data_IF_290174246768
#
_entry.id   IF_290174246768
#
_cell.length_a   1.000
_cell.length_b   1.000
_cell.length_c   1.000
_cell.angle_alpha   90.00
_cell.angle_beta   90.00
_cell.angle_gamma   90.00
#
_symmetry.space_group_name_H-M   'P 1'
#
loop_
_entity.id
_entity.type
_entity.pdbx_description
1 polymer ?
#
# COMPACT_ATOMS: atom_id res chain seq x y z
N UNK A 1 -15.16 -19.92 14.45
CA UNK A 1 -15.33 -18.71 13.48
C UNK A 1 -13.77 -18.40 13.36
N UNK A 2 -13.00 -17.98 12.19
CA UNK A 2 -11.33 -17.68 11.88
C UNK A 2 -11.75 -16.05 12.08
N UNK A 3 -12.07 -15.43 12.66
CA UNK A 3 -12.04 -13.56 11.90
C UNK A 3 -10.80 -13.46 11.12
N UNK A 4 -9.81 -13.72 11.59
CA UNK A 4 -8.67 -13.34 10.54
C UNK A 4 -8.61 -13.11 9.10
N UNK A 5 -8.35 -12.54 8.46
CA UNK A 5 -8.53 -12.69 7.11
C UNK A 5 -7.01 -13.43 6.66
N UNK A 6 -7.48 -14.11 5.86
CA UNK A 6 -6.01 -15.05 5.20
C UNK A 6 -5.50 -14.28 4.11
N UNK A 7 -3.64 -14.10 4.71
CA UNK A 7 -3.33 -13.05 4.27
C UNK A 7 -2.61 -13.28 2.33
N UNK A 8 -2.74 -14.49 2.19
CA UNK A 8 -2.64 -15.08 0.77
C UNK A 8 -4.15 -14.24 -0.14
N UNK A 9 -5.33 -13.83 0.82
CA UNK A 9 -5.79 -13.39 -0.01
C UNK A 9 -6.21 -11.17 0.09
N UNK A 10 -4.81 -11.24 0.52
CA UNK A 10 -4.73 -9.20 0.92
C UNK A 10 -4.69 -8.95 -0.96
N UNK A 11 -4.04 -9.10 -1.46
CA UNK A 11 -3.38 -9.32 -2.54
C UNK A 11 -3.96 -10.02 -3.81
N UNK A 12 -5.13 -9.88 -5.00
CA UNK A 12 -5.85 -10.66 -5.47
C UNK A 12 -5.43 -10.14 -6.93
N UNK A 13 -4.85 -9.39 -7.27
CA UNK A 13 -4.43 -8.70 -8.61
C UNK A 13 -2.84 -9.19 -9.01
N UNK A 14 -2.90 -9.37 -10.42
CA UNK A 14 -1.28 -9.02 -10.61
C UNK A 14 -0.39 -7.57 -11.11
N UNK A 15 0.83 -8.19 -11.05
CA UNK A 15 1.57 -7.14 -10.88
C UNK A 15 1.37 -5.79 -12.37
N UNK A 16 1.02 -6.09 -12.81
CA UNK A 16 0.57 -5.04 -14.32
C UNK A 16 -0.28 -4.30 -13.63
N UNK A 17 -1.17 -4.77 -12.83
CA UNK A 17 -2.21 -3.89 -12.43
C UNK A 17 -1.73 -2.18 -11.65
N UNK A 18 -0.62 -2.53 -10.88
CA UNK A 18 0.04 -1.83 -10.05
C UNK A 18 0.25 0.07 -10.65
N UNK A 19 0.55 -0.70 -12.26
CA UNK A 19 0.96 0.54 -13.14
C UNK A 19 -0.60 1.51 -13.08
N UNK A 20 -1.68 1.04 -12.73
CA UNK A 20 -2.78 1.98 -12.56
C UNK A 20 -3.04 3.05 -11.23
N UNK A 21 -2.30 2.52 -10.67
CA UNK A 21 -2.03 2.76 -9.07
C UNK A 21 -1.57 4.37 -9.22
N UNK A 22 -1.74 5.02 -8.28
CA UNK A 22 -1.72 6.51 -7.79
C UNK A 22 -0.61 6.16 -7.01
N UNK A 23 0.16 7.45 -6.84
CA UNK A 23 1.40 7.70 -6.00
C UNK A 23 1.32 9.11 -5.11
N UNK A 24 1.35 8.42 -4.21
CA UNK A 24 1.40 9.88 -2.93
C UNK A 24 2.82 9.82 -2.26
N UNK A 25 3.35 11.25 -1.63
CA UNK A 25 4.00 10.97 -0.80
C UNK A 25 2.80 11.99 0.74
N UNK A 26 3.68 11.09 1.87
CA UNK A 26 2.98 11.55 3.45
C UNK A 26 4.25 11.23 4.06
N UNK A 27 4.00 12.48 4.60
CA UNK A 27 4.99 12.58 5.97
C UNK A 27 4.96 11.97 7.61
N UNK A 28 5.65 11.39 7.99
CA UNK A 28 6.01 10.56 9.55
C UNK A 28 4.94 9.17 9.82
N UNK A 29 4.88 8.37 9.10
CA UNK A 29 4.34 7.21 8.96
C UNK A 29 5.78 6.38 9.42
N UNK A 30 5.95 6.48 10.75
CA UNK A 30 6.90 5.67 11.62
C UNK A 30 6.85 4.59 12.32
N UNK A 31 5.42 3.79 12.31
CA UNK A 31 5.09 2.96 12.98
C UNK A 31 4.40 1.66 12.06
N UNK A 32 5.87 1.43 11.93
CA UNK A 32 5.77 0.21 10.97
C UNK A 32 5.61 -1.10 11.94
N UNK A 33 5.05 -1.02 12.98
CA UNK A 33 5.01 -2.02 13.47
C UNK A 33 3.54 -3.09 13.16
N UNK A 34 2.63 -2.15 12.55
CA UNK A 34 1.29 -2.61 11.37
C UNK A 34 1.65 -2.77 9.74
N UNK A 35 2.95 -2.64 9.36
CA UNK A 35 2.84 -3.12 8.08
C UNK A 35 3.18 -4.51 7.57
N UNK A 36 2.93 -5.23 6.73
CA UNK A 36 3.10 -6.29 6.46
C UNK A 36 4.28 -6.86 5.65
N UNK A 37 5.29 -7.38 5.95
CA UNK A 37 6.27 -8.55 4.29
C UNK A 37 5.20 -8.71 3.35
N UNK A 38 5.25 -7.98 2.36
CA UNK A 38 4.56 -8.79 0.85
C UNK A 38 4.85 -10.13 0.76
N UNK A 39 6.51 -10.79 1.06
CA UNK A 39 6.25 -12.27 0.69
C UNK A 39 5.76 -12.90 1.67
N UNK A 40 4.98 -12.54 3.12
CA UNK A 40 3.87 -13.44 3.99
C UNK A 40 2.79 -13.95 2.88
N UNK A 41 2.25 -12.22 2.41
CA UNK A 41 1.22 -12.49 1.35
C UNK A 41 1.04 -13.21 -0.11
N UNK A 42 2.34 -12.90 -0.79
CA UNK A 42 2.55 -13.75 -2.23
C UNK A 42 3.61 -14.03 -2.22
N UNK A 43 2.91 -15.36 -2.86
CA UNK A 43 4.52 -15.97 -3.49
C UNK A 43 5.60 -15.74 -4.27
N UNK A 44 4.96 -14.81 -5.19
CA UNK A 44 5.88 -14.04 -6.31
C UNK A 44 6.37 -12.99 -5.90
N UNK A 45 6.20 -12.00 -4.48
CA UNK A 45 6.19 -10.77 -3.62
C UNK A 45 7.91 -9.92 -4.53
N UNK A 46 8.65 -10.40 -4.85
CA UNK A 46 9.87 -10.11 -5.61
C UNK A 46 9.48 -9.12 -7.16
N UNK A 47 8.16 -9.84 -7.60
CA UNK A 47 7.79 -8.84 -9.10
C UNK A 47 7.58 -7.82 -8.79
N UNK A 48 5.89 -8.01 -7.99
CA UNK A 48 4.87 -6.86 -7.50
C UNK A 48 6.30 -5.36 -6.43
N UNK A 49 7.27 -6.16 -5.60
CA UNK A 49 8.28 -5.33 -5.30
C UNK A 49 9.32 -4.45 -6.43
N UNK A 50 9.30 -5.66 -7.19
CA UNK A 50 9.97 -4.77 -8.53
C UNK A 50 9.72 -3.26 -9.31
N UNK A 51 7.84 -3.59 -9.60
CA UNK A 51 7.13 -2.62 -10.33
C UNK A 51 7.08 -1.54 -9.16
N UNK A 52 6.53 -1.89 -8.07
CA UNK A 52 6.28 -1.02 -6.99
C UNK A 52 7.66 0.03 -7.02
N UNK A 53 8.73 -0.18 -6.72
CA UNK A 53 9.92 0.59 -6.53
C UNK A 53 10.46 1.28 -7.71
N UNK A 54 10.03 0.32 -9.08
CA UNK A 54 10.48 1.11 -10.45
C UNK A 54 9.07 2.72 -10.01
N UNK A 55 8.12 2.66 -9.66
CA UNK A 55 7.46 3.27 -9.59
C UNK A 55 7.43 4.82 -8.90
N UNK A 56 8.49 4.42 -7.70
CA UNK A 56 8.81 5.04 -6.14
C UNK A 56 9.38 6.01 -6.93
N UNK A 57 10.45 5.27 -7.58
CA UNK A 57 11.75 5.88 -8.27
C UNK A 57 11.56 6.73 -8.91
N UNK A 58 10.18 6.67 -10.20
CA UNK A 58 10.18 7.34 -11.07
C UNK A 58 9.32 8.45 -10.37
N UNK A 59 8.76 8.29 -9.23
CA UNK A 59 7.85 9.64 -8.66
C UNK A 59 9.11 10.38 -7.75
N UNK A 60 10.33 10.06 -7.47
CA UNK A 60 11.09 10.61 -6.74
C UNK A 60 11.77 10.06 -5.44
N UNK A 61 11.45 8.93 -5.26
CA UNK A 61 12.09 8.28 -3.53
C UNK A 61 13.23 7.50 -3.89
N UNK A 62 14.07 8.31 -3.09
CA UNK A 62 15.66 8.02 -3.05
C UNK A 62 16.34 6.50 -3.57
N UNK A 63 15.12 5.21 -3.16
CA UNK A 63 15.36 3.95 -3.19
C UNK A 63 15.84 3.13 -2.09
N UNK A 64 15.69 4.36 -0.73
CA UNK A 64 16.26 3.38 0.59
C UNK A 64 14.56 3.00 1.16
N UNK A 65 14.78 2.16 2.27
CA UNK A 65 13.96 1.36 3.13
C UNK A 65 13.40 0.07 2.46
N UNK A 66 12.06 -0.38 3.27
CA UNK A 66 11.65 -1.44 2.55
C UNK A 66 10.12 -1.67 1.94
N UNK A 67 9.73 -1.68 0.98
CA UNK A 67 8.88 -1.90 0.44
C UNK A 67 7.52 -3.05 1.04
N UNK A 68 6.59 -2.40 2.16
CA UNK A 68 5.59 -3.14 2.61
C UNK A 68 4.40 -3.06 2.18
N UNK A 69 3.35 -3.82 3.13
CA UNK A 69 1.97 -3.50 3.18
C UNK A 69 1.63 -2.88 4.05
N UNK A 70 0.40 -2.00 3.76
CA UNK A 70 -0.62 -1.58 4.49
C UNK A 70 -2.10 -1.86 4.47
N UNK A 71 -3.06 -1.82 5.45
CA UNK A 71 -3.84 -1.93 5.77
C UNK A 71 -4.72 -0.39 5.96
N UNK A 72 -5.71 0.17 5.05
CA UNK A 72 -6.58 1.18 5.42
C UNK A 72 -8.11 0.43 5.87
N UNK A 73 -8.30 0.68 6.99
CA UNK A 73 -9.47 0.12 7.13
C UNK A 73 -10.55 1.08 6.74
N UNK A 74 -12.11 -0.19 6.67
CA UNK A 74 -13.08 0.25 5.47
C UNK A 74 -14.00 1.49 6.27
N UNK A 75 -13.78 1.86 7.09
CA UNK A 75 -14.40 2.81 8.08
C UNK A 75 -13.69 4.37 7.65
N UNK A 76 -12.49 4.07 6.79
CA UNK A 76 -11.96 5.60 6.76
C UNK A 76 -12.55 6.26 5.40
N UNK A 77 -13.29 5.27 4.68
CA UNK A 77 -13.69 6.03 3.27
C UNK A 77 -15.23 6.58 3.40
N UNK A 78 -15.35 7.97 2.63
CA UNK A 78 -16.52 8.12 2.82
C UNK A 78 -16.73 7.97 1.37
N UNK A 79 -18.09 7.69 1.18
CA UNK A 79 -18.82 7.43 -0.14
C UNK A 79 -19.49 6.55 -0.50
N UNK A 80 -20.22 5.47 -1.73
CA UNK A 80 -20.65 4.39 -2.09
C UNK A 80 -19.85 3.10 -1.29
N UNK A 81 -20.58 2.00 -0.67
CA UNK A 81 -19.75 1.09 -0.14
C UNK A 81 -19.61 0.09 -1.13
N UNK A 82 -18.65 -0.18 -1.85
CA UNK A 82 -18.81 -1.46 -2.93
C UNK A 82 -18.33 -2.93 -2.46
N UNK A 83 -18.84 -4.02 -2.43
CA UNK A 83 -18.35 -5.22 -1.67
C UNK A 83 -16.85 -4.82 -0.90
N UNK A 84 -15.79 -4.66 -2.64
CA UNK A 84 -14.66 -4.56 -2.39
C UNK A 84 -13.95 -3.29 -1.28
N UNK A 85 -14.78 -2.37 -1.39
CA UNK A 85 -14.32 -1.58 -0.39
C UNK A 85 -15.18 -1.89 1.23
N UNK A 86 -16.13 -2.50 1.55
CA UNK A 86 -16.41 -3.06 2.93
C UNK A 86 -15.46 -4.35 2.99
N UNK A 87 -14.01 -4.79 2.60
CA UNK A 87 -13.21 -5.22 3.40
C UNK A 87 -12.24 -4.65 3.26
N UNK A 88 -12.00 -2.93 3.09
CA UNK A 88 -10.75 -2.30 3.34
C UNK A 88 -9.65 -2.46 2.46
N UNK A 89 -8.92 -1.52 2.25
CA UNK A 89 -8.11 -1.62 1.64
C UNK A 89 -6.37 -1.83 1.36
N UNK A 90 -5.55 -2.76 0.68
CA UNK A 90 -4.22 -2.75 1.34
C UNK A 90 -3.15 -1.89 -0.11
N UNK A 91 -2.83 -0.94 0.64
CA UNK A 91 -1.41 -0.17 -0.10
C UNK A 91 -0.10 -0.83 -0.06
N UNK A 92 0.49 -0.10 -0.78
CA UNK A 92 1.87 -0.70 -0.80
C UNK A 92 2.44 0.33 -0.08
N UNK A 93 3.50 0.78 0.73
CA UNK A 93 4.59 1.58 1.31
C UNK A 93 5.62 1.46 1.22
N UNK A 94 6.69 2.60 1.30
CA UNK A 94 7.87 2.58 1.99
C UNK A 94 8.47 3.78 2.75
N UNK A 95 8.92 3.67 3.64
CA UNK A 95 9.66 4.78 4.65
C UNK A 95 10.96 4.68 3.87
N UNK A 96 11.08 5.58 3.81
CA UNK A 96 12.23 6.62 3.50
C UNK A 96 12.77 7.35 4.84
N UNK A 97 14.25 6.79 4.78
CA UNK A 97 15.19 6.32 6.03
C UNK A 97 15.38 7.76 6.80
N UNK A 98 15.63 9.15 6.28
CA UNK A 98 16.80 9.90 6.66
C UNK A 98 16.03 11.55 6.38
N UNK A 99 14.22 11.25 6.21
CA UNK A 99 14.01 12.70 5.50
C UNK A 99 12.21 12.78 6.27
N UNK A 100 12.09 11.75 6.84
CA UNK A 100 10.36 11.77 7.38
C UNK A 100 9.36 11.08 5.89
N UNK A 101 10.16 11.33 4.84
CA UNK A 101 8.82 11.03 3.79
C UNK A 101 8.51 9.28 4.12
N UNK A 102 7.14 9.23 3.41
CA UNK A 102 7.09 7.79 3.02
C UNK A 102 5.99 7.92 1.53
N UNK A 103 6.26 7.27 0.81
CA UNK A 103 5.86 6.76 -0.11
C UNK A 103 4.63 5.47 -0.14
N UNK A 104 3.59 6.06 -0.94
CA UNK A 104 2.52 5.03 -1.37
C UNK A 104 2.24 4.99 -2.42
N UNK A 105 1.75 3.84 -2.63
CA UNK A 105 1.19 3.41 -3.91
C UNK A 105 -0.29 2.93 -3.90
N UNK A 106 -1.44 3.47 -3.95
CA UNK A 106 -2.70 3.10 -4.30
C UNK A 106 -3.87 2.97 -5.30
N UNK A 107 -4.45 1.34 -5.16
CA UNK A 107 -5.75 1.60 -6.06
C UNK A 107 -6.84 2.93 -6.40
N UNK A 108 -6.56 3.39 -4.68
CA UNK A 108 -8.09 4.36 -5.02
C UNK A 108 -7.66 5.83 -4.76
N UNK A 109 -8.20 6.88 -4.66
CA UNK A 109 -7.72 8.05 -3.46
C UNK A 109 -7.93 7.94 -2.00
N UNK A 110 -6.96 8.19 -1.37
CA UNK A 110 -6.89 8.01 -0.10
C UNK A 110 -7.64 9.54 0.00
N UNK A 111 -7.95 8.99 1.55
CA UNK A 111 -9.13 10.47 2.66
C UNK A 111 -8.14 11.76 2.68
N UNK A 112 -6.91 11.26 2.74
CA UNK A 112 -5.93 12.66 2.72
C UNK A 112 -5.23 13.30 2.00
N UNK A 113 -5.64 12.75 0.50
CA UNK A 113 -5.76 13.96 -0.46
C UNK A 113 -6.62 14.73 -0.44
N UNK A 114 -8.17 14.73 -0.05
CA UNK A 114 -9.08 15.50 -0.64
C UNK A 114 -9.04 16.57 0.89
N UNK A 115 -8.57 16.14 1.72
CA UNK A 115 -9.12 16.87 2.79
C UNK A 115 -7.53 17.75 4.08
N UNK A 116 -8.05 18.64 3.22
CA UNK A 116 -6.74 19.99 3.48
C UNK A 116 -7.03 20.96 2.86
#
# INVERSE_FOLDING_TARGET
MNWQRDKKRIITYSPDKLQAFEVIMYEWIDNLNFTIDPKECIDNAGEYIAVVKGTFLEAGWDGDGEVELMWIPPFMFKGMRTPEFTMGVTIWHVKQRDDGLSWLLTPIELPCQSEF
#
